data_IF_859360179209
#
_entry.id   IF_859360179209
#
_cell.length_a   1.000
_cell.length_b   1.000
_cell.length_c   1.000
_cell.angle_alpha   90.00
_cell.angle_beta   90.00
_cell.angle_gamma   90.00
#
_symmetry.space_group_name_H-M   'P 1'
#
loop_
_entity.id
_entity.type
_entity.pdbx_description
1 polymer ?
#
# COMPACT_ATOMS: atom_id res chain seq x y z
N UNK A 1 14.19 -6.42 11.33
CA UNK A 1 12.89 -5.52 12.17
C UNK A 1 11.75 -5.32 12.24
N UNK A 2 10.16 -6.04 12.77
CA UNK A 2 9.13 -6.18 12.44
C UNK A 2 8.72 -4.59 13.29
N UNK A 3 7.91 -3.67 12.63
CA UNK A 3 7.55 -2.43 12.43
C UNK A 3 6.40 -3.14 13.85
N UNK A 4 7.00 -1.79 14.98
CA UNK A 4 5.77 -2.10 16.25
C UNK A 4 4.18 -1.66 15.87
N UNK A 5 3.09 -1.87 16.51
CA UNK A 5 2.64 -1.32 16.15
C UNK A 5 1.75 -0.27 16.04
N UNK A 6 2.56 0.47 16.76
CA UNK A 6 2.47 2.07 17.37
C UNK A 6 3.44 2.83 16.15
N UNK A 7 4.57 2.05 15.59
CA UNK A 7 4.57 3.06 14.34
C UNK A 7 4.31 2.70 13.29
N UNK A 8 3.16 1.42 13.07
CA UNK A 8 2.32 1.16 11.82
C UNK A 8 0.97 2.18 12.02
N UNK A 9 0.35 2.23 13.44
CA UNK A 9 -0.79 2.83 13.51
C UNK A 9 -0.63 4.62 13.77
N UNK A 10 0.71 5.09 13.58
CA UNK A 10 1.04 6.41 13.57
C UNK A 10 1.44 6.87 11.81
N UNK A 11 1.89 5.81 11.28
CA UNK A 11 1.92 6.28 9.39
C UNK A 11 0.65 5.98 9.07
N UNK A 12 -0.55 5.27 9.57
CA UNK A 12 -2.15 4.94 9.16
C UNK A 12 -2.80 6.09 9.41
N UNK A 13 -2.75 6.66 10.56
CA UNK A 13 -3.10 7.84 11.14
C UNK A 13 -2.59 9.11 9.98
N UNK A 14 -1.54 9.11 9.83
CA UNK A 14 -1.11 10.57 9.15
C UNK A 14 -2.17 10.53 7.55
N UNK A 15 -1.72 9.62 7.33
CA UNK A 15 -2.72 9.33 6.35
C UNK A 15 -3.90 9.18 5.89
N UNK A 16 -4.51 9.03 7.10
CA UNK A 16 -5.65 9.08 7.16
C UNK A 16 -6.41 10.57 7.63
N UNK A 17 -5.49 11.10 8.50
CA UNK A 17 -5.59 12.90 8.56
C UNK A 17 -5.40 13.25 7.28
N UNK A 18 -4.38 13.18 6.09
CA UNK A 18 -3.86 13.84 5.23
C UNK A 18 -4.76 13.96 4.55
N UNK A 19 -6.08 12.44 3.96
CA UNK A 19 -6.22 12.00 2.69
C UNK A 19 -7.70 12.02 2.89
N UNK A 20 -8.30 11.68 3.77
CA UNK A 20 -9.60 11.42 4.33
C UNK A 20 -9.95 12.44 5.49
N UNK A 21 -9.30 13.38 5.79
CA UNK A 21 -9.78 14.99 6.87
C UNK A 21 -10.04 14.28 8.36
N UNK A 22 -9.54 12.97 8.28
CA UNK A 22 -10.55 11.63 9.71
C UNK A 22 -9.61 12.60 10.95
N UNK A 23 -10.09 12.84 12.20
CA UNK A 23 -9.71 13.09 13.72
C UNK A 23 -9.10 12.09 14.10
N UNK A 24 -7.78 12.19 15.06
CA UNK A 24 -7.64 11.26 16.00
C UNK A 24 -8.91 10.09 16.23
N UNK A 25 -10.18 10.57 17.08
CA UNK A 25 -11.13 9.89 17.35
C UNK A 25 -11.74 9.10 16.37
N UNK A 26 -11.81 9.66 15.33
CA UNK A 26 -12.41 8.67 13.83
C UNK A 26 -11.55 7.78 13.50
N UNK A 27 -9.86 7.92 13.18
CA UNK A 27 -9.31 6.74 13.30
C UNK A 27 -9.06 5.46 14.16
N UNK A 28 -9.20 6.09 15.64
CA UNK A 28 -9.48 5.33 16.67
C UNK A 28 -10.67 4.33 16.90
N UNK A 29 -11.72 4.76 16.31
CA UNK A 29 -13.37 4.41 15.82
C UNK A 29 -13.13 3.71 14.81
N UNK A 30 -12.06 4.12 14.01
CA UNK A 30 -12.40 2.84 12.53
C UNK A 30 -11.38 1.69 12.67
N UNK A 31 -12.29 0.46 11.85
CA UNK A 31 -11.21 -0.84 12.08
C UNK A 31 -10.33 -0.26 10.97
N UNK A 32 -9.15 -1.50 10.86
CA UNK A 32 -8.25 -1.74 10.16
C UNK A 32 -9.22 -1.87 8.91
N UNK A 33 -10.40 -2.42 8.18
CA UNK A 33 -11.00 -2.76 6.96
C UNK A 33 -11.38 -1.52 6.51
N UNK A 34 -12.43 -0.92 7.46
CA UNK A 34 -12.83 0.35 6.99
C UNK A 34 -11.95 1.29 6.93
N UNK A 35 -10.83 1.30 7.45
CA UNK A 35 -9.66 2.08 6.64
C UNK A 35 -9.37 1.95 5.61
N UNK A 36 -9.21 0.58 4.99
CA UNK A 36 -8.38 -0.02 3.53
C UNK A 36 -9.95 0.41 2.91
N UNK A 37 -10.90 0.43 2.81
CA UNK A 37 -12.24 1.08 2.21
C UNK A 37 -12.28 1.90 1.51
N UNK A 38 -11.80 3.17 2.89
CA UNK A 38 -11.39 4.71 2.75
C UNK A 38 -10.51 4.86 2.39
N UNK A 39 -9.53 4.10 2.22
CA UNK A 39 -8.68 4.28 1.10
C UNK A 39 -8.28 3.25 -0.18
N UNK A 40 -9.69 2.89 -0.86
CA UNK A 40 -9.78 2.05 -1.92
C UNK A 40 -8.93 1.23 -2.47
N UNK A 41 -8.21 0.37 -0.70
CA UNK A 41 -7.03 -0.56 -0.92
C UNK A 41 -7.73 -2.30 -0.90
N UNK A 42 -9.35 -2.20 -1.06
CA UNK A 42 -10.19 -3.17 -1.20
C UNK A 42 -9.49 -3.85 -2.08
N UNK A 43 -8.91 -3.64 -3.84
CA UNK A 43 -8.69 -3.90 -4.88
C UNK A 43 -7.78 -4.43 -5.07
N UNK A 44 -6.49 -3.79 -4.35
CA UNK A 44 -4.96 -3.72 -4.35
C UNK A 44 -4.33 -5.13 -4.40
N UNK A 45 -5.23 -6.28 -5.04
CA UNK A 45 -4.85 -7.55 -4.97
C UNK A 45 -4.30 -8.04 -6.59
N UNK A 46 -5.28 -7.34 -7.64
CA UNK A 46 -4.40 -7.66 -8.83
C UNK A 46 -3.63 -6.77 -9.85
N UNK A 47 -3.45 -5.10 -9.70
CA UNK A 47 -2.55 -4.05 -10.39
C UNK A 47 -1.64 -3.78 -9.69
N UNK A 48 -1.03 -4.25 -8.88
CA UNK A 48 0.21 -4.05 -7.79
C UNK A 48 1.57 -3.67 -9.18
N UNK A 49 1.90 -2.35 -9.34
CA UNK A 49 2.51 -1.83 -10.06
C UNK A 49 4.06 -3.11 -10.25
N UNK A 50 4.31 -3.00 -11.51
CA UNK A 50 5.38 -4.04 -11.72
C UNK A 50 7.00 -4.11 -10.81
N UNK A 51 6.98 -5.13 -9.84
CA UNK A 51 8.05 -5.06 -9.02
C UNK A 51 9.29 -4.82 -10.04
N UNK A 52 10.67 -4.25 -9.81
CA UNK A 52 11.86 -4.92 -10.07
C UNK A 52 12.30 -5.84 -10.33
N UNK A 53 12.18 -6.73 -9.53
CA UNK A 53 12.14 -8.74 -9.60
C UNK A 53 11.41 -8.96 -10.94
N UNK A 54 10.23 -8.74 -11.07
CA UNK A 54 9.27 -9.08 -12.15
C UNK A 54 9.71 -8.30 -13.77
N UNK A 55 9.84 -7.12 -13.83
CA UNK A 55 11.11 -7.01 -14.78
C UNK A 55 12.16 -7.49 -14.93
N UNK A 56 13.18 -7.94 -14.04
CA UNK A 56 14.13 -8.78 -14.75
C UNK A 56 14.42 -9.66 -15.37
N UNK A 57 13.04 -10.89 -14.39
CA UNK A 57 12.27 -11.98 -15.01
C UNK A 57 11.71 -11.94 -16.30
N UNK A 58 11.60 -10.38 -16.61
CA UNK A 58 10.93 -10.45 -18.16
C UNK A 58 11.84 -10.13 -19.08
N UNK A 59 13.06 -9.71 -18.91
CA UNK A 59 14.36 -9.27 -19.41
C UNK A 59 14.99 -10.30 -19.75
N UNK A 60 15.09 -11.10 -19.05
CA UNK A 60 15.60 -12.77 -19.02
C UNK A 60 15.26 -13.47 -19.67
N UNK A 61 13.76 -13.65 -19.65
CA UNK A 61 12.92 -14.60 -20.44
C UNK A 61 12.58 -14.28 -22.17
N UNK A 62 12.83 -12.77 -22.36
CA UNK A 62 12.58 -11.44 -23.42
C UNK A 62 13.71 -11.15 -23.94
N UNK A 63 15.05 -11.78 -24.60
CA UNK A 63 16.50 -10.80 -24.53
C UNK A 63 15.84 -9.68 -25.86
N UNK A 64 15.90 -8.49 -26.03
CA UNK A 64 15.98 -8.10 -26.78
C UNK A 64 16.71 -8.11 -28.19
N UNK A 65 16.51 -9.20 -28.87
CA UNK A 65 16.78 -9.23 -30.37
C UNK A 65 18.07 -7.82 -30.93
N UNK A 66 18.66 -7.61 -30.75
CA UNK A 66 20.08 -6.52 -31.79
C UNK A 66 19.23 -7.04 -33.15
N UNK A 67 18.32 -6.49 -34.02
CA UNK A 67 18.44 -5.83 -34.91
C UNK A 67 18.93 -4.70 -35.56
#
# INVERSE_FOLDING_TARGET
MTASFADAARRAARVAAALLGWRPDEFWAATPEDLRTALGLDDASDDAPATGAMLSRLMEAFPDDRQ
#
